data_IF_395108196282
#
_entry.id   IF_395108196282
#
_cell.length_a   1.000
_cell.length_b   1.000
_cell.length_c   1.000
_cell.angle_alpha   90.00
_cell.angle_beta   90.00
_cell.angle_gamma   90.00
#
_symmetry.space_group_name_H-M   'P 1'
#
loop_
_entity.id
_entity.type
_entity.pdbx_description
1 polymer ?
#
# COMPACT_ATOMS: atom_id res chain seq x y z
N UNK A 1 11.54 4.85 -20.76
CA UNK A 1 10.18 4.12 -20.37
C UNK A 1 9.78 2.66 -20.30
N UNK A 2 11.02 2.20 -20.89
CA UNK A 2 11.17 0.31 -20.40
C UNK A 2 11.60 0.23 -19.19
N UNK A 3 12.48 1.02 -18.67
CA UNK A 3 13.47 0.53 -16.86
C UNK A 3 12.22 1.09 -16.24
N UNK A 4 11.40 2.15 -16.39
CA UNK A 4 10.78 2.48 -15.45
C UNK A 4 9.44 1.10 -14.16
N UNK A 5 9.47 0.18 -14.83
CA UNK A 5 8.67 -0.77 -14.62
C UNK A 5 9.07 -1.81 -14.10
N UNK A 6 9.91 -2.34 -14.73
CA UNK A 6 11.20 -3.46 -13.63
C UNK A 6 11.77 -3.32 -12.53
N UNK A 7 11.86 -2.00 -11.69
CA UNK A 7 12.41 -2.10 -10.34
C UNK A 7 11.14 -1.55 -9.61
N UNK A 8 10.16 -1.49 -9.84
CA UNK A 8 9.16 -1.77 -8.88
C UNK A 8 8.83 -3.04 -7.89
N UNK A 9 9.79 -4.23 -8.25
CA UNK A 9 9.06 -5.48 -7.77
C UNK A 9 10.17 -6.69 -7.68
N UNK A 10 11.64 -5.97 -7.54
CA UNK A 10 12.84 -6.71 -7.32
C UNK A 10 13.59 -6.17 -6.27
N UNK A 11 13.42 -7.01 -4.62
CA UNK A 11 14.37 -8.45 -4.84
C UNK A 11 14.02 -9.31 -3.46
N UNK A 12 13.83 -10.54 -4.04
CA UNK A 12 14.23 -11.47 -2.82
C UNK A 12 13.40 -12.41 -1.41
N UNK A 13 12.54 -13.14 -2.38
CA UNK A 13 12.08 -13.82 -1.27
C UNK A 13 12.90 -14.74 -0.59
N UNK A 14 13.43 -14.75 0.66
CA UNK A 14 14.34 -15.66 1.66
C UNK A 14 14.21 -15.17 3.00
N UNK A 15 12.52 -15.12 3.52
CA UNK A 15 12.45 -15.16 4.73
C UNK A 15 12.11 -13.83 5.42
N UNK A 16 10.20 -13.46 5.63
CA UNK A 16 9.95 -12.18 5.82
C UNK A 16 9.01 -11.26 4.82
N UNK A 17 8.41 -11.41 5.20
CA UNK A 17 7.40 -10.26 4.21
C UNK A 17 7.99 -8.71 3.84
N UNK A 18 7.90 -8.71 2.47
CA UNK A 18 8.44 -7.02 2.20
C UNK A 18 6.70 -6.70 1.90
N UNK A 19 6.70 -5.73 1.76
CA UNK A 19 5.58 -4.80 1.48
C UNK A 19 6.42 -3.64 0.46
N UNK A 20 5.56 -3.24 -0.65
CA UNK A 20 6.22 -2.49 -1.35
C UNK A 20 5.15 -1.10 -1.19
N UNK A 21 6.05 0.07 -1.00
CA UNK A 21 5.86 1.66 -0.85
C UNK A 21 5.09 2.30 -2.14
N UNK A 22 4.37 2.49 -2.70
CA UNK A 22 3.98 3.10 -3.86
C UNK A 22 4.65 4.69 -4.03
N UNK A 23 5.49 4.63 -5.12
CA UNK A 23 6.67 5.70 -5.59
C UNK A 23 5.50 6.46 -6.32
N UNK A 24 6.17 8.05 -6.44
CA UNK A 24 6.18 9.29 -7.02
C UNK A 24 7.05 9.82 -7.68
N UNK A 25 8.27 10.09 -7.87
CA UNK A 25 9.29 9.91 -9.30
C UNK A 25 11.04 9.43 -9.19
N UNK A 26 11.54 10.00 -9.67
CA UNK A 26 13.22 9.55 -10.00
C UNK A 26 14.25 10.11 -10.23
N UNK A 27 15.06 9.44 -9.62
CA UNK A 27 17.03 9.64 -9.86
C UNK A 27 18.01 8.36 -9.92
N UNK A 28 18.15 7.87 -11.54
CA UNK A 28 19.81 6.66 -11.27
C UNK A 28 18.84 5.39 -10.85
N UNK A 29 19.72 4.82 -10.77
CA UNK A 29 20.17 3.08 -10.62
C UNK A 29 19.39 2.55 -9.17
N UNK A 30 18.70 3.54 -8.41
CA UNK A 30 18.52 2.99 -7.00
C UNK A 30 16.91 3.56 -6.64
N UNK A 31 16.23 2.34 -6.06
CA UNK A 31 14.85 2.98 -5.74
C UNK A 31 15.05 3.81 -4.24
N UNK A 32 14.58 4.99 -4.75
CA UNK A 32 14.37 6.17 -4.14
C UNK A 32 12.62 6.27 -4.34
N UNK A 33 12.14 5.73 -2.69
CA UNK A 33 11.32 6.59 -2.57
C UNK A 33 10.95 7.98 -2.62
N UNK A 34 9.92 9.30 -2.86
CA UNK A 34 9.87 10.80 -2.95
C UNK A 34 10.51 10.63 -1.34
N UNK A 35 10.76 10.23 -0.61
CA UNK A 35 11.29 10.19 0.88
C UNK A 35 12.94 9.49 0.95
N UNK A 36 13.55 8.65 0.14
CA UNK A 36 14.66 8.11 0.39
C UNK A 36 14.30 7.24 1.62
N UNK A 37 13.03 6.59 1.71
CA UNK A 37 13.30 5.57 2.64
C UNK A 37 12.34 3.99 2.24
N UNK A 38 12.80 2.85 2.91
CA UNK A 38 12.85 1.75 2.63
C UNK A 38 12.48 0.59 3.39
N UNK A 39 11.84 -0.04 3.77
CA UNK A 39 12.35 -1.32 4.61
C UNK A 39 13.56 -1.91 4.21
N UNK A 40 14.04 -2.81 5.44
CA UNK A 40 15.13 -3.46 5.03
C UNK A 40 14.79 -5.08 5.65
N UNK A 41 15.30 -5.89 5.21
CA UNK A 41 15.56 -7.10 5.46
C UNK A 41 15.64 -7.47 6.90
N UNK A 42 15.75 -6.65 8.03
CA UNK A 42 15.85 -7.37 9.32
C UNK A 42 14.91 -6.32 9.93
N UNK A 43 14.30 -5.93 9.41
CA UNK A 43 12.73 -5.24 9.94
C UNK A 43 12.92 -3.55 10.26
N UNK A 44 14.18 -3.06 9.63
CA UNK A 44 14.70 -1.76 9.81
C UNK A 44 13.91 -0.64 8.98
N UNK A 45 13.66 0.38 9.03
CA UNK A 45 13.76 1.59 8.24
C UNK A 45 14.67 2.24 7.85
N UNK A 46 15.35 1.52 6.26
CA UNK A 46 16.81 2.51 6.12
C UNK A 46 16.14 3.72 5.21
N UNK A 47 16.96 4.79 5.59
CA UNK A 47 17.00 6.44 4.57
C UNK A 47 18.06 6.16 3.48
N UNK A 48 17.76 5.95 2.51
CA UNK A 48 18.25 6.02 0.91
C UNK A 48 18.22 7.97 0.91
N UNK A 49 19.39 8.04 -0.37
CA UNK A 49 19.75 9.74 -0.56
C UNK A 49 19.17 9.52 -2.27
N UNK A 50 19.45 10.19 -3.01
CA UNK A 50 18.99 10.20 -4.42
C UNK A 50 19.78 9.76 -4.95
N UNK A 51 21.38 8.69 -4.34
CA UNK A 51 22.01 8.05 -4.91
C UNK A 51 21.51 6.74 -4.51
N UNK A 52 20.50 6.58 -4.25
CA UNK A 52 20.29 5.29 -3.15
C UNK A 52 20.98 4.91 -2.34
N UNK A 53 22.10 5.64 -1.76
CA UNK A 53 23.20 5.05 -0.73
C UNK A 53 22.04 4.97 0.41
N UNK A 54 22.25 4.35 1.07
CA UNK A 54 21.50 4.31 2.93
C UNK A 54 22.68 5.51 3.93
N UNK A 55 21.87 6.20 3.85
CA UNK A 55 22.27 7.50 5.45
C UNK A 55 22.31 7.31 6.69
N UNK A 56 20.90 6.31 6.51
CA UNK A 56 21.06 6.00 8.49
C UNK A 56 19.82 5.19 8.07
N UNK A 57 19.11 5.17 9.92
CA UNK A 57 18.08 4.29 9.44
C UNK A 57 17.02 4.83 10.24
N UNK A 58 15.78 4.93 10.59
CA UNK A 58 14.65 5.31 11.94
C UNK A 58 14.52 4.24 12.79
N UNK A 59 14.32 4.39 14.14
CA UNK A 59 14.35 3.36 14.99
C UNK A 59 12.89 2.69 15.53
N UNK A 60 12.61 1.87 15.23
CA UNK A 60 11.19 1.21 15.56
C UNK A 60 11.14 0.01 16.51
N UNK A 61 10.78 0.74 17.24
CA UNK A 61 10.64 -0.42 18.65
C UNK A 61 9.05 -0.95 18.06
N UNK A 62 9.38 -2.81 18.33
CA UNK A 62 8.67 -3.95 18.23
C UNK A 62 8.35 -4.92 17.20
N UNK A 63 10.19 -4.78 16.64
CA UNK A 63 10.90 -6.10 16.10
C UNK A 63 10.02 -5.80 14.55
N UNK A 64 9.57 -6.39 13.71
CA UNK A 64 9.19 -6.08 12.39
C UNK A 64 8.22 -5.69 11.98
N UNK A 65 8.77 -4.92 11.14
CA UNK A 65 7.69 -3.75 10.54
C UNK A 65 7.02 -4.31 9.42
N UNK A 66 5.68 -4.16 9.10
CA UNK A 66 5.03 -4.99 8.36
C UNK A 66 3.99 -3.89 7.22
N UNK A 67 3.83 -2.57 7.21
CA UNK A 67 3.54 -1.44 6.65
C UNK A 67 4.30 -0.38 6.63
N UNK A 68 4.58 0.44 5.94
CA UNK A 68 4.57 2.18 5.50
C UNK A 68 3.81 2.91 5.12
N UNK A 69 3.53 4.08 4.95
CA UNK A 69 2.60 5.15 4.62
C UNK A 69 3.81 6.50 4.88
N UNK A 70 3.24 7.02 4.10
CA UNK A 70 4.18 8.67 3.61
C UNK A 70 2.98 9.56 3.40
N UNK A 71 2.46 10.53 4.36
CA UNK A 71 1.83 12.16 4.11
C UNK A 71 2.80 12.75 3.46
N UNK A 72 2.96 13.49 2.21
CA UNK A 72 3.78 13.94 1.35
C UNK A 72 3.49 15.64 2.53
N UNK A 73 2.35 16.06 1.95
CA UNK A 73 2.34 17.29 2.24
C UNK A 73 2.77 17.81 3.89
N UNK A 74 2.69 16.92 4.80
CA UNK A 74 2.85 17.38 6.46
C UNK A 74 4.03 16.55 6.17
N UNK A 75 4.81 16.23 5.71
CA UNK A 75 6.10 15.39 5.30
C UNK A 75 6.20 14.36 6.74
N UNK A 76 4.71 13.61 6.90
CA UNK A 76 4.83 12.88 8.17
C UNK A 76 4.89 11.09 7.53
N UNK A 77 6.03 10.22 7.85
CA UNK A 77 6.17 9.15 7.69
C UNK A 77 5.16 8.30 9.17
N UNK A 78 4.67 7.09 8.23
CA UNK A 78 4.46 6.26 9.03
C UNK A 78 4.83 4.66 9.10
N UNK A 79 4.89 4.17 9.83
CA UNK A 79 5.25 2.90 10.05
C UNK A 79 4.23 1.63 11.22
N UNK A 80 4.02 0.69 10.27
CA UNK A 80 3.24 -0.69 11.29
C UNK A 80 3.83 -1.75 11.38
N UNK A 81 3.90 -2.27 12.73
CA UNK A 81 4.07 -3.46 12.74
C UNK A 81 2.73 -4.54 14.16
N UNK A 82 3.69 -5.13 15.04
CA UNK A 82 2.66 -6.04 16.18
C UNK A 82 1.67 -5.33 16.60
N UNK A 83 1.58 -4.08 16.83
CA UNK A 83 0.64 -3.26 17.91
C UNK A 83 0.96 -1.71 17.87
N UNK A 84 1.80 -1.18 17.33
CA UNK A 84 2.61 -0.41 17.30
C UNK A 84 2.54 0.43 15.85
N UNK A 85 2.11 1.39 15.64
CA UNK A 85 2.18 2.68 14.61
C UNK A 85 3.04 3.80 15.22
N UNK A 86 4.37 3.96 14.79
CA UNK A 86 4.78 5.28 14.57
C UNK A 86 4.76 6.08 13.57
N UNK A 87 5.25 7.48 14.05
CA UNK A 87 5.18 8.38 12.91
C UNK A 87 6.71 9.32 13.37
N UNK A 88 7.07 9.91 11.99
CA UNK A 88 8.14 10.43 11.96
C UNK A 88 7.80 11.72 11.33
N UNK A 89 8.86 12.57 11.64
CA UNK A 89 8.75 14.09 10.44
C UNK A 89 9.74 13.37 10.02
N UNK A 90 9.81 13.56 8.54
CA UNK A 90 10.35 13.68 7.58
C UNK A 90 10.92 15.06 6.65
N UNK A 91 12.00 15.30 6.23
CA UNK A 91 13.36 14.34 6.32
C UNK A 91 14.24 14.15 8.09
N UNK A 92 13.60 14.83 8.56
CA UNK A 92 14.46 15.00 10.08
C UNK A 92 14.76 13.62 10.78
N UNK A 93 13.75 12.92 10.24
CA UNK A 93 13.40 11.18 11.13
C UNK A 93 13.18 11.62 12.85
N UNK A 94 12.65 12.68 13.44
CA UNK A 94 12.33 13.04 14.22
C UNK A 94 10.92 12.40 14.92
N UNK A 95 10.91 11.24 15.92
CA UNK A 95 9.94 10.78 16.27
C UNK A 95 8.47 11.67 16.64
N UNK A 96 7.63 11.66 16.14
CA UNK A 96 6.54 12.04 16.41
C UNK A 96 5.54 12.28 17.41
N UNK A 97 5.69 10.47 17.27
CA UNK A 97 4.01 9.48 18.10
C UNK A 97 4.40 8.23 18.23
N UNK A 98 3.85 7.59 18.78
CA UNK A 98 3.70 6.30 18.78
C UNK A 98 2.15 5.93 19.64
N UNK A 99 1.54 4.98 18.16
CA UNK A 99 0.20 4.54 18.77
C UNK A 99 0.33 3.39 18.42
N UNK A 100 -0.47 2.77 20.24
CA UNK A 100 -0.21 1.53 20.31
C UNK A 100 -1.42 1.17 21.50
N UNK A 101 -1.59 0.06 21.40
CA UNK A 101 -2.68 -0.12 22.49
C UNK A 101 -4.60 -0.72 21.82
N UNK A 102 -4.22 -0.44 20.28
CA UNK A 102 -5.68 -0.90 19.31
C UNK A 102 -5.59 -2.48 18.81
N UNK A 103 -4.76 -3.22 19.55
CA UNK A 103 -4.93 -4.68 19.54
C UNK A 103 -5.18 -5.51 18.36
N UNK A 104 -4.31 -5.06 17.33
CA UNK A 104 -4.30 -5.74 16.26
C UNK A 104 -2.88 -6.12 15.47
N UNK A 105 -2.28 -6.66 14.89
CA UNK A 105 -1.09 -6.26 14.11
C UNK A 105 -1.26 -5.36 12.74
N UNK A 106 -0.69 -4.28 12.86
CA UNK A 106 -0.74 -3.76 11.03
C UNK A 106 -0.22 -4.61 10.06
N UNK A 107 -1.09 -4.63 9.13
CA UNK A 107 -0.77 -4.74 7.97
C UNK A 107 -0.62 -4.26 6.53
N UNK A 108 -0.94 -2.92 6.77
CA UNK A 108 -1.29 -1.83 5.77
C UNK A 108 -1.94 -0.39 6.39
N UNK A 109 -1.18 0.41 5.58
CA UNK A 109 -1.12 1.97 6.28
C UNK A 109 -1.73 2.69 5.10
N UNK A 110 -2.23 3.15 5.15
CA UNK A 110 -2.66 4.54 4.01
C UNK A 110 -3.27 6.03 4.87
N UNK A 111 -2.68 6.61 4.17
CA UNK A 111 -2.40 8.09 4.43
C UNK A 111 -3.92 8.82 3.34
N UNK A 112 -5.02 9.58 3.84
CA UNK A 112 -6.31 9.93 3.62
C UNK A 112 -6.65 11.16 4.12
N UNK A 113 -5.54 13.10 3.52
CA UNK A 113 -5.77 13.80 4.11
C UNK A 113 -5.28 13.59 5.78
N UNK A 114 -6.25 14.60 6.60
CA UNK A 114 -5.56 14.19 8.06
C UNK A 114 -5.79 13.08 8.81
N UNK A 115 -6.59 11.52 8.06
CA UNK A 115 -6.24 10.45 8.65
C UNK A 115 -5.38 9.23 8.29
N UNK A 116 -5.02 9.00 9.17
CA UNK A 116 -4.08 7.31 8.61
C UNK A 116 -4.88 5.97 8.69
N UNK A 117 -5.10 5.48 8.23
CA UNK A 117 -5.97 4.19 7.71
C UNK A 117 -5.03 2.81 8.26
N UNK A 118 -5.27 2.14 9.05
CA UNK A 118 -4.71 1.37 9.37
C UNK A 118 -5.63 -0.24 9.45
N UNK A 119 -4.79 -1.49 8.44
CA UNK A 119 -5.52 -2.65 8.04
C UNK A 119 -4.91 -3.52 9.15
N UNK A 120 -5.94 -4.35 9.57
CA UNK A 120 -5.28 -4.93 11.02
C UNK A 120 -5.75 -6.89 10.87
N UNK A 121 -4.69 -7.00 11.35
CA UNK A 121 -4.78 -8.98 10.88
C UNK A 121 -6.05 -9.57 11.48
N UNK A 122 -6.95 -8.87 12.43
CA UNK A 122 -8.43 -8.90 12.78
C UNK A 122 -9.24 -8.71 11.85
N UNK A 123 -9.47 -8.19 10.20
CA UNK A 123 -9.62 -8.13 9.35
C UNK A 123 -10.44 -6.42 9.39
N UNK A 124 -10.23 -5.86 10.64
CA UNK A 124 -10.37 -4.16 10.74
C UNK A 124 -9.45 -3.53 9.92
N UNK A 125 -10.98 -2.31 9.58
CA UNK A 125 -9.64 -0.95 9.77
C UNK A 125 -10.16 -0.14 10.61
N UNK A 126 -8.57 0.29 11.48
CA UNK A 126 -8.82 1.87 12.43
C UNK A 126 -8.01 3.07 11.06
N UNK A 127 -9.23 4.00 11.66
CA UNK A 127 -8.84 5.20 11.41
C UNK A 127 -8.37 6.23 12.30
N UNK A 128 -7.36 6.59 12.47
CA UNK A 128 -6.47 7.69 13.37
C UNK A 128 -6.60 8.92 13.28
N UNK A 129 -6.50 10.02 13.94
CA UNK A 129 -5.89 11.32 13.59
C UNK A 129 -4.41 11.66 13.61
N UNK A 130 -3.91 12.33 13.10
CA UNK A 130 -2.14 12.63 13.44
C UNK A 130 -1.54 12.77 15.01
N UNK A 131 -2.88 13.16 15.54
CA UNK A 131 -2.23 12.91 16.94
C UNK A 131 -2.53 11.54 17.50
N UNK A 132 -2.81 10.45 16.61
CA UNK A 132 -2.87 8.87 17.47
C UNK A 132 -4.11 8.98 18.16
N UNK A 133 -5.31 9.74 18.04
CA UNK A 133 -6.54 9.47 18.66
C UNK A 133 -7.33 8.13 17.32
N UNK A 134 -7.77 7.50 18.24
CA UNK A 134 -8.35 6.64 17.20
C UNK A 134 -9.85 7.33 17.05
N UNK A 135 -10.66 7.57 15.63
CA UNK A 135 -11.63 8.04 15.20
C UNK A 135 -12.91 7.36 15.30
N UNK A 136 -12.47 6.02 14.41
CA UNK A 136 -13.43 4.92 14.34
C UNK A 136 -12.71 3.58 13.96
N UNK A 137 -13.37 2.16 13.91
CA UNK A 137 -13.26 1.17 13.63
C UNK A 137 -14.50 0.74 12.62
N UNK A 138 -13.79 -0.35 11.58
CA UNK A 138 -14.99 -0.97 10.89
C UNK A 138 -14.46 -2.28 10.36
N UNK A 139 -15.36 -3.27 10.36
CA UNK A 139 -14.79 -4.85 9.85
C UNK A 139 -14.43 -4.92 8.36
N UNK A 140 -14.10 -4.80 7.52
CA UNK A 140 -14.04 -4.80 6.50
C UNK A 140 -13.73 -6.12 5.80
N UNK A 141 -13.00 -7.12 6.34
CA UNK A 141 -12.51 -8.42 5.63
C UNK A 141 -12.88 -9.19 6.82
N UNK A 142 -13.42 -10.39 7.08
CA UNK A 142 -13.28 -11.81 7.72
C UNK A 142 -11.92 -12.58 8.76
N UNK A 143 -10.99 -12.26 7.90
CA UNK A 143 -9.49 -12.07 8.70
C UNK A 143 -8.67 -10.85 7.85
N UNK A 144 -7.49 -10.85 7.68
CA UNK A 144 -6.38 -10.17 7.37
C UNK A 144 -6.91 -8.98 6.35
N UNK A 145 -7.10 -7.73 6.67
CA UNK A 145 -7.03 -6.95 5.25
C UNK A 145 -5.06 -6.83 4.91
N UNK A 146 -5.00 -7.29 3.98
CA UNK A 146 -4.02 -7.03 3.24
C UNK A 146 -3.13 -6.33 2.43
N UNK A 147 -4.00 -5.41 2.02
CA UNK A 147 -3.79 -3.66 1.53
C UNK A 147 -4.99 -2.63 1.18
N UNK A 148 -4.22 -1.76 1.88
CA UNK A 148 -5.17 -0.25 2.03
C UNK A 148 -4.90 0.66 0.95
N UNK A 149 -5.86 1.14 -0.05
CA UNK A 149 -5.56 2.14 -0.79
C UNK A 149 -6.52 3.23 -0.37
N UNK A 150 -6.01 4.49 -0.22
CA UNK A 150 -6.87 6.16 -0.32
C UNK A 150 -7.18 6.61 -2.08
N UNK A 151 -7.71 7.03 -1.86
CA UNK A 151 -8.09 8.24 -3.02
C UNK A 151 -8.86 9.13 -2.39
N UNK A 152 -9.08 10.48 -3.10
CA UNK A 152 -10.22 11.89 -2.81
C UNK A 152 -11.39 11.17 -2.08
N UNK A 153 -11.70 11.18 -0.86
CA UNK A 153 -13.05 10.89 -0.09
C UNK A 153 -13.43 9.39 -0.27
N UNK A 154 -12.13 8.25 -0.70
CA UNK A 154 -12.26 7.04 -1.11
C UNK A 154 -11.67 6.45 -0.11
N UNK A 155 -11.44 4.57 0.53
CA UNK A 155 -10.43 4.01 0.64
C UNK A 155 -10.52 2.63 0.22
N UNK A 156 -10.00 1.94 -0.16
CA UNK A 156 -10.21 0.44 -0.49
C UNK A 156 -9.77 -0.40 0.11
N UNK A 157 -9.83 -1.57 0.57
CA UNK A 157 -9.42 -2.64 1.24
C UNK A 157 -9.23 -3.97 0.53
N UNK A 158 -7.98 -4.88 0.68
CA UNK A 158 -7.88 -5.98 -0.13
C UNK A 158 -7.73 -6.94 1.39
N UNK A 159 -8.63 -8.40 0.83
CA UNK A 159 -8.49 -9.42 2.27
C UNK A 159 -8.46 -10.83 1.34
N UNK A 160 -8.39 -11.28 2.19
CA UNK A 160 -8.86 -13.06 2.04
C UNK A 160 -10.15 -13.36 1.52
N UNK A 161 -11.09 -13.00 1.69
CA UNK A 161 -12.75 -12.79 1.37
C UNK A 161 -13.29 -11.99 -0.31
N UNK A 162 -12.51 -10.55 0.00
CA UNK A 162 -13.19 -9.84 -1.22
C UNK A 162 -12.00 -8.55 -1.42
N UNK A 163 -12.49 -7.84 -2.61
CA UNK A 163 -11.93 -6.41 -2.12
C UNK A 163 -13.04 -5.73 -2.14
N UNK A 164 -12.97 -4.81 -1.01
CA UNK A 164 -14.12 -2.92 -0.98
C UNK A 164 -13.54 -1.76 -1.26
N UNK A 165 -14.62 -1.36 -2.09
CA UNK A 165 -14.75 0.57 -1.99
C UNK A 165 -15.26 0.69 -0.89
N UNK A 166 -14.84 2.05 -0.38
CA UNK A 166 -15.79 2.63 1.26
C UNK A 166 -15.94 4.27 0.64
N UNK A 167 -16.57 5.11 1.10
CA UNK A 167 -16.98 6.41 1.19
C UNK A 167 -15.96 6.79 2.76
N UNK A 168 -15.02 7.50 2.82
CA UNK A 168 -14.13 7.27 4.40
C UNK A 168 -15.41 8.28 5.04
N UNK A 169 -15.80 9.08 4.85
CA UNK A 169 -16.79 9.93 5.81
C UNK A 169 -18.14 9.25 6.10
N UNK A 170 -18.73 8.96 5.33
CA UNK A 170 -19.51 7.85 6.01
C UNK A 170 -19.22 6.14 6.30
N UNK A 171 -18.66 5.47 5.54
CA UNK A 171 -18.10 4.61 6.35
C UNK A 171 -18.65 3.27 5.43
N UNK A 172 -19.49 3.94 4.42
CA UNK A 172 -20.32 2.87 3.42
C UNK A 172 -19.69 2.22 2.44
N UNK A 173 -19.95 0.94 2.24
CA UNK A 173 -19.26 0.02 1.31
C UNK A 173 -20.29 0.63 0.21
N UNK A 174 -19.00 0.63 -1.01
CA UNK A 174 -19.71 1.41 -2.23
C UNK A 174 -20.03 0.65 -3.19
N UNK A 175 -19.23 -0.95 -3.16
CA UNK A 175 -19.26 -2.07 -3.35
C UNK A 175 -18.09 -2.62 -3.35
N UNK A 176 -18.43 -4.07 -3.72
CA UNK A 176 -17.05 -4.95 -3.22
C UNK A 176 -17.23 -6.18 -4.60
N UNK A 177 -15.90 -6.90 -4.56
CA UNK A 177 -15.50 -7.93 -5.82
C UNK A 177 -15.32 -9.12 -4.83
N UNK A 178 -15.67 -10.22 -5.01
CA UNK A 178 -15.42 -11.34 -4.52
C UNK A 178 -13.90 -12.09 -5.23
N UNK A 179 -13.45 -12.61 -3.61
CA UNK A 179 -11.93 -13.35 -4.38
C UNK A 179 -11.06 -12.85 -2.95
N UNK A 180 -9.72 -13.38 -3.35
CA UNK A 180 -8.74 -13.16 -2.27
C UNK A 180 -8.17 -12.26 -2.76
N UNK A 181 -7.60 -11.26 -2.26
CA UNK A 181 -6.61 -10.07 -3.11
C UNK A 181 -5.74 -9.55 -1.62
N UNK A 182 -3.83 -9.83 -2.39
CA UNK A 182 -3.11 -9.38 -1.54
C UNK A 182 -2.85 -7.64 -1.38
N UNK A 183 -3.47 -6.99 -2.27
CA UNK A 183 -2.87 -5.61 -2.82
C UNK A 183 -4.22 -4.94 -3.42
N UNK A 184 -3.81 -4.06 -3.08
CA UNK A 184 -5.06 -2.49 -4.06
C UNK A 184 -4.64 -1.79 -4.30
N UNK A 185 -4.60 -0.59 -5.27
CA UNK A 185 -4.32 0.56 -5.68
C UNK A 185 -5.23 1.38 -6.48
N UNK A 186 -5.28 2.54 -6.02
CA UNK A 186 -6.20 3.61 -7.00
C UNK A 186 -5.01 4.11 -8.30
N UNK A 187 -5.47 4.57 -9.25
CA UNK A 187 -5.03 5.31 -10.35
C UNK A 187 -4.97 6.75 -9.68
N UNK A 188 -4.09 7.04 -10.17
CA UNK A 188 -3.11 8.56 -9.91
C UNK A 188 -4.51 9.30 -9.71
N UNK A 189 -5.67 9.46 -11.03
CA UNK A 189 -6.99 10.38 -10.93
C UNK A 189 -7.79 9.91 -9.86
N UNK A 190 -7.37 8.91 -9.36
CA UNK A 190 -8.69 8.33 -8.33
C UNK A 190 -10.31 7.63 -8.88
N UNK A 191 -10.07 7.35 -10.40
CA UNK A 191 -11.01 6.79 -11.41
C UNK A 191 -11.25 5.70 -11.72
N UNK A 192 -9.88 4.72 -11.16
CA UNK A 192 -9.55 3.41 -10.92
C UNK A 192 -9.06 2.82 -10.17
N UNK A 193 -9.98 1.37 -9.64
CA UNK A 193 -9.10 0.63 -8.68
C UNK A 193 -8.20 -0.64 -9.53
N UNK A 194 -7.71 -0.58 -8.64
CA UNK A 194 -6.87 -2.65 -9.59
C UNK A 194 -6.49 -3.33 -8.36
N UNK A 195 -6.64 -4.68 -8.42
CA UNK A 195 -6.56 -5.65 -7.60
C UNK A 195 -6.19 -6.77 -8.50
N UNK A 196 -5.05 -7.66 -7.60
CA UNK A 196 -4.74 -8.74 -7.59
C UNK A 196 -5.66 -9.99 -6.92
N UNK A 197 -6.83 -10.33 -7.89
CA UNK A 197 -7.54 -11.43 -7.76
C UNK A 197 -7.08 -12.95 -7.80
N UNK A 198 -6.03 -13.20 -7.34
CA UNK A 198 -5.09 -14.57 -7.19
C UNK A 198 -4.45 -14.26 -8.49
N UNK A 199 -4.56 -15.34 -9.76
CA UNK A 199 -3.96 -15.09 -10.96
C UNK A 199 -4.06 -14.01 -12.37
N UNK A 200 -5.47 -12.81 -12.22
CA UNK A 200 -6.26 -11.90 -12.30
C UNK A 200 -5.68 -10.51 -11.96
N UNK A 201 -5.58 -9.95 -13.10
CA UNK A 201 -5.62 -8.15 -12.67
C UNK A 201 -6.75 -7.50 -13.04
N UNK A 202 -7.61 -7.59 -12.58
CA UNK A 202 -9.13 -6.69 -12.36
C UNK A 202 -8.94 -5.31 -12.48
N UNK A 203 -9.43 -4.20 -13.52
CA UNK A 203 -9.43 -2.98 -12.47
C UNK A 203 -10.93 -2.53 -12.72
N UNK A 204 -11.55 -1.66 -11.90
CA UNK A 204 -12.85 -1.26 -12.19
C UNK A 204 -12.62 0.36 -11.98
N UNK A 205 -14.15 0.64 -12.31
CA UNK A 205 -14.29 2.34 -12.45
C UNK A 205 -15.13 2.31 -11.20
N UNK A 206 -14.31 3.47 -10.32
CA UNK A 206 -15.10 3.88 -8.92
C UNK A 206 -15.63 4.72 -8.96
N UNK A 207 -16.42 5.20 -9.96
CA UNK A 207 -17.64 5.93 -9.34
C UNK A 207 -18.67 5.06 -9.73
N UNK A 208 -19.07 4.22 -10.53
CA UNK A 208 -19.79 2.86 -10.57
C UNK A 208 -19.70 1.79 -10.76
N UNK A 209 -18.20 1.19 -10.33
CA UNK A 209 -17.94 -0.36 -9.83
C UNK A 209 -18.31 -1.25 -10.54
N UNK A 210 -18.19 -0.62 -12.37
CA UNK A 210 -17.78 -0.82 -13.54
C UNK A 210 -16.45 -1.66 -13.82
N UNK A 211 -16.53 -3.15 -14.24
CA UNK A 211 -15.41 -3.83 -14.39
C UNK A 211 -14.79 -3.14 -15.74
N UNK A 212 -13.60 -2.59 -15.51
CA UNK A 212 -13.22 -1.97 -16.88
C UNK A 212 -12.21 -2.62 -17.29
N UNK A 213 -11.31 -3.77 -16.62
CA UNK A 213 -10.11 -4.43 -17.05
C UNK A 213 -10.51 -6.02 -16.33
N UNK A 214 -10.27 -7.45 -17.25
CA UNK A 214 -9.63 -8.57 -16.97
C UNK A 214 -9.35 -9.06 -17.31
N UNK A 215 -7.82 -9.33 -16.96
CA UNK A 215 -6.57 -10.21 -17.30
C UNK A 215 -6.13 -11.34 -16.62
N UNK A 216 -5.66 -12.58 -17.19
CA UNK A 216 -5.12 -13.36 -16.80
C UNK A 216 -3.37 -13.25 -16.72
N UNK A 217 -3.13 -12.45 -15.37
CA UNK A 217 -1.90 -11.85 -15.70
C UNK A 217 -0.81 -12.40 -15.30
N UNK A 218 -0.75 -13.81 -14.61
CA UNK A 218 0.14 -14.53 -13.83
C UNK A 218 -0.43 -15.96 -14.11
N UNK A 219 0.55 -16.61 -13.77
CA UNK A 219 0.68 -18.12 -13.42
C UNK A 219 1.06 -18.60 -12.36
N UNK A 220 0.95 -17.58 -11.22
CA UNK A 220 0.11 -17.63 -9.96
C UNK A 220 -0.01 -16.73 -9.37
N UNK A 221 -0.25 -16.63 -7.73
CA UNK A 221 -0.83 -15.25 -7.12
C UNK A 221 0.13 -14.04 -7.13
N UNK A 222 -0.56 -12.66 -7.94
CA UNK A 222 -0.59 -11.31 -8.36
C UNK A 222 -0.29 -11.00 -6.55
N UNK A 223 0.62 -10.68 -5.89
CA UNK A 223 0.39 -10.09 -4.33
C UNK A 223 0.99 -8.49 -4.44
N UNK A 224 1.24 -8.14 -5.34
CA UNK A 224 1.25 -6.11 -5.37
C UNK A 224 1.28 -5.93 -6.55
N UNK A 225 0.51 -4.64 -6.95
CA UNK A 225 0.80 -4.22 -7.77
C UNK A 225 0.10 -2.33 -7.85
N UNK A 226 1.00 -1.45 -8.97
CA UNK A 226 1.27 0.06 -9.15
C UNK A 226 0.83 0.69 -10.18
N UNK A 227 -0.06 1.83 -10.22
CA UNK A 227 -0.28 2.50 -11.33
C UNK A 227 0.71 3.24 -11.54
N UNK A 228 1.12 3.17 -12.75
CA UNK A 228 2.49 4.43 -13.75
C UNK A 228 1.60 5.78 -13.27
N UNK A 229 2.18 7.02 -12.94
CA UNK A 229 2.08 8.44 -12.49
C UNK A 229 1.16 9.13 -13.68
N UNK A 230 1.05 8.43 -14.74
CA UNK A 230 0.48 9.00 -16.14
C UNK A 230 -1.32 8.15 -15.75
N UNK A 231 -1.71 7.40 -15.04
CA UNK A 231 -2.54 6.05 -14.79
C UNK A 231 -2.34 5.07 -16.06
N UNK A 232 -1.61 5.02 -17.05
CA UNK A 232 -1.89 4.53 -18.29
C UNK A 232 -1.48 3.23 -18.66
N UNK A 233 -0.66 2.69 -17.10
CA UNK A 233 -0.06 1.37 -17.20
C UNK A 233 -0.76 0.99 -15.44
N UNK A 234 -0.54 -0.12 -15.47
CA UNK A 234 -0.37 -0.98 -14.11
C UNK A 234 0.55 -1.96 -14.11
N UNK A 235 1.85 -2.04 -13.29
CA UNK A 235 2.50 -3.12 -12.80
C UNK A 235 2.42 -4.10 -11.96
N UNK A 236 2.12 -5.58 -12.25
CA UNK A 236 1.91 -6.42 -11.49
C UNK A 236 3.38 -7.31 -10.86
N UNK A 237 3.45 -8.14 -9.62
CA UNK A 237 4.64 -8.77 -9.41
C UNK A 237 3.61 -9.93 -8.58
N UNK A 238 4.38 -11.36 -9.17
CA UNK A 238 3.51 -12.42 -8.49
C UNK A 238 4.41 -13.40 -7.84
N UNK A 239 3.95 -14.60 -7.54
CA UNK A 239 4.79 -15.51 -7.09
C UNK A 239 5.63 -16.44 -7.45
N UNK A 240 4.83 -16.30 -8.86
CA UNK A 240 5.79 -17.26 -9.97
C UNK A 240 7.08 -16.06 -10.51
N UNK A 241 7.65 -15.31 -9.94
CA UNK A 241 8.61 -14.66 -9.74
C UNK A 241 8.71 -13.69 -11.23
N UNK A 242 7.68 -13.32 -11.74
CA UNK A 242 7.62 -12.84 -12.76
C UNK A 242 7.04 -11.06 -12.75
N UNK A 243 7.20 -10.05 -13.69
CA UNK A 243 6.55 -9.01 -12.78
C UNK A 243 6.21 -8.57 -14.75
N UNK A 244 4.68 -7.95 -14.47
CA UNK A 244 4.27 -8.00 -15.81
C UNK A 244 3.41 -5.87 -15.69
N UNK A 245 4.17 -5.74 -16.98
CA UNK A 245 2.97 -4.48 -17.18
C UNK A 245 2.05 -5.16 -17.92
N UNK A 246 0.83 -4.00 -17.66
CA UNK A 246 -0.65 -3.88 -18.21
C UNK A 246 -1.25 -3.02 -18.71
N UNK A 247 -1.59 -2.21 -20.16
CA UNK A 247 -2.00 -1.21 -20.44
C UNK A 247 -3.42 -1.37 -19.70
N UNK A 248 -3.71 0.02 -19.27
CA UNK A 248 -5.04 0.08 -18.10
C UNK A 248 -6.32 0.27 -19.43
N UNK A 249 -5.94 0.81 -20.50
CA UNK A 249 -6.59 0.70 -22.12
C UNK A 249 -7.10 -0.59 -22.59
N UNK A 250 -5.84 -1.18 -22.80
CA UNK A 250 -6.77 -2.80 -23.57
C UNK A 250 -5.67 -3.85 -23.07
N UNK A 251 -5.13 -3.95 -22.01
CA UNK A 251 -4.88 -4.68 -20.93
C UNK A 251 -3.82 -5.81 -21.64
N UNK A 252 -3.12 -5.33 -22.77
CA UNK A 252 -1.99 -5.62 -23.05
C UNK A 252 -0.52 -5.35 -23.16
#
# INVERSE_FOLDING_TARGET
>A
MRLLILCFLALSALAGEVQFLKPTSWLGDLLVTDVGAVLGAAGEILVLDETGKVRGELPFPGGQIQALSWHKEKGVLAAGGWNLIRLWKWPSGEVLLDISGFGTMVRSLAFSQDLLLCGGTDGRVLAFDLEGKLLWALRAHESTVWGIATSSGFFATAGSDRVVLWEIESRKEIFSFPGRSWDVAFSPSGFSLAAGAGKILKIWDTAFGLPLLEVWAHESCTVTLAFSPDGKYVATGSLDKTVALWSTETGG
#
